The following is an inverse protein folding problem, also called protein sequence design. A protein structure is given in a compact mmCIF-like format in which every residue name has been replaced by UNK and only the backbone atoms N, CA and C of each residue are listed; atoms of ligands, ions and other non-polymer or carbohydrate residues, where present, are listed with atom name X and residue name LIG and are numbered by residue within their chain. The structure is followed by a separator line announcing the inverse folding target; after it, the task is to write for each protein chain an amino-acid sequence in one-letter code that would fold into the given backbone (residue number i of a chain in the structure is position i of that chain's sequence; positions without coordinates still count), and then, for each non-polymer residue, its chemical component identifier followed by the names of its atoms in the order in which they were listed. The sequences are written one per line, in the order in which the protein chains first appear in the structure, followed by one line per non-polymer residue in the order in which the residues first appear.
data_IF_473232963741
#
_entry.id   IF_473232963741
#
_cell.length_a   1.000
_cell.length_b   1.000
_cell.length_c   1.000
_cell.angle_alpha   90.00
_cell.angle_beta   90.00
_cell.angle_gamma   90.00
#
_symmetry.space_group_name_H-M   'P 1'
#
loop_
_entity.id
_entity.type
_entity.pdbx_description
1 polymer ?
#
# COMPACT_ATOMS: atom_id res chain seq x y z
N UNK A 1 24.92 -16.98 -42.31
CA UNK A 1 25.71 -16.25 -41.21
C UNK A 1 25.32 -15.12 -40.06
N UNK A 2 24.37 -15.72 -38.92
CA UNK A 2 23.52 -14.50 -38.36
C UNK A 2 22.68 -16.12 -37.56
N UNK A 3 24.00 -16.55 -36.23
CA UNK A 3 23.69 -17.50 -35.08
C UNK A 3 24.13 -17.23 -33.85
N UNK A 4 25.17 -16.73 -33.70
CA UNK A 4 26.50 -16.93 -32.69
C UNK A 4 26.06 -15.63 -31.56
N UNK A 5 25.19 -14.63 -31.45
CA UNK A 5 25.50 -13.43 -30.74
C UNK A 5 23.79 -13.59 -29.85
N UNK A 6 22.85 -14.04 -30.23
CA UNK A 6 21.91 -14.45 -29.48
C UNK A 6 21.79 -15.22 -28.41
N UNK A 7 22.69 -15.87 -28.18
CA UNK A 7 23.34 -16.77 -26.72
C UNK A 7 23.74 -16.15 -25.64
N UNK A 8 24.31 -14.96 -25.96
CA UNK A 8 25.25 -14.33 -25.04
C UNK A 8 24.47 -13.29 -24.21
N UNK A 9 23.04 -12.85 -24.60
CA UNK A 9 22.34 -11.91 -24.00
C UNK A 9 21.08 -12.48 -23.00
N UNK A 10 20.67 -13.56 -22.98
CA UNK A 10 20.25 -14.60 -22.93
C UNK A 10 20.74 -14.73 -21.03
N UNK A 11 22.09 -14.95 -21.06
CA UNK A 11 22.48 -15.23 -19.54
C UNK A 11 22.88 -14.49 -19.20
N UNK A 12 23.44 -13.06 -19.24
CA UNK A 12 23.36 -11.99 -18.94
C UNK A 12 22.47 -11.27 -18.05
N UNK A 13 21.22 -11.54 -18.92
CA UNK A 13 19.40 -11.07 -18.34
C UNK A 13 19.42 -11.85 -17.16
N UNK A 14 19.85 -13.35 -16.64
CA UNK A 14 19.48 -14.02 -15.88
C UNK A 14 20.37 -13.58 -14.59
N UNK A 15 21.69 -12.99 -15.22
CA UNK A 15 22.24 -12.93 -13.69
C UNK A 15 22.05 -11.34 -13.01
N UNK A 16 21.46 -10.08 -13.32
CA UNK A 16 20.64 -8.96 -13.79
C UNK A 16 19.85 -9.35 -12.45
N UNK A 17 18.80 -9.96 -13.32
CA UNK A 17 17.78 -10.59 -12.56
C UNK A 17 17.76 -10.68 -10.55
N UNK A 18 18.78 -12.31 -11.23
CA UNK A 18 19.44 -12.35 -9.59
C UNK A 18 19.70 -11.72 -8.85
N UNK A 19 20.74 -10.42 -8.91
CA UNK A 19 21.10 -9.51 -8.68
C UNK A 19 19.90 -8.54 -7.80
N UNK A 20 19.42 -8.32 -9.06
CA UNK A 20 18.37 -7.07 -8.34
C UNK A 20 17.04 -7.96 -7.01
N UNK A 21 16.79 -8.93 -7.69
CA UNK A 21 16.53 -9.48 -6.73
C UNK A 21 17.15 -9.83 -4.99
N UNK A 22 18.15 -9.97 -5.08
CA UNK A 22 19.20 -10.26 -4.08
C UNK A 22 19.06 -8.95 -2.98
N UNK A 23 19.17 -7.93 -3.70
CA UNK A 23 19.15 -6.49 -3.62
C UNK A 23 18.09 -6.08 -2.54
N UNK A 24 17.09 -6.37 -3.43
CA UNK A 24 15.63 -5.95 -2.97
C UNK A 24 15.43 -6.94 -1.45
N UNK A 25 15.70 -8.02 -1.35
CA UNK A 25 15.55 -8.92 -0.51
C UNK A 25 16.43 -8.41 0.45
N UNK A 26 17.62 -7.43 0.74
CA UNK A 26 18.32 -7.13 1.44
C UNK A 26 18.17 -5.80 1.63
N UNK A 27 17.66 -4.85 0.96
CA UNK A 27 17.00 -3.79 1.42
C UNK A 27 15.76 -3.87 2.31
N UNK A 28 14.71 -5.04 2.04
CA UNK A 28 13.91 -5.10 2.91
C UNK A 28 13.96 -5.75 4.16
N UNK A 29 14.86 -6.44 4.14
CA UNK A 29 15.52 -6.89 5.42
C UNK A 29 16.10 -5.99 6.73
N UNK A 30 16.93 -4.51 5.69
CA UNK A 30 17.47 -3.67 6.57
C UNK A 30 16.15 -2.92 6.89
N UNK A 31 15.41 -2.76 6.31
CA UNK A 31 13.87 -1.62 6.89
C UNK A 31 13.43 -2.74 7.67
N UNK A 32 13.22 -3.70 7.62
CA UNK A 32 12.73 -4.64 8.72
C UNK A 32 13.89 -4.54 10.15
N UNK A 33 15.18 -4.70 9.73
CA UNK A 33 15.74 -4.07 10.76
C UNK A 33 15.65 -2.90 11.75
N UNK A 34 15.61 -2.34 11.48
CA UNK A 34 15.14 -0.73 11.54
C UNK A 34 14.11 -0.35 12.13
N UNK A 35 12.83 -1.03 11.70
CA UNK A 35 11.78 -1.18 12.39
C UNK A 35 11.50 -1.70 13.11
N UNK A 36 12.16 -2.50 13.51
CA UNK A 36 11.94 -3.85 15.04
C UNK A 36 13.09 -3.13 16.09
N UNK A 37 14.13 -2.55 15.66
CA UNK A 37 14.95 -1.72 16.86
C UNK A 37 13.96 -0.39 17.12
N UNK A 38 12.94 0.41 16.45
CA UNK A 38 12.10 1.27 16.75
C UNK A 38 11.12 1.31 17.37
N UNK A 39 10.42 -0.11 17.01
CA UNK A 39 8.85 -0.32 17.85
C UNK A 39 9.41 0.03 19.13
N UNK A 40 10.44 -0.87 19.75
CA UNK A 40 10.16 -1.15 21.97
C UNK A 40 10.39 0.78 22.33
N UNK A 41 11.00 1.96 21.37
CA UNK A 41 10.57 2.87 21.79
C UNK A 41 9.50 3.41 21.68
N UNK A 42 8.93 2.78 20.32
CA UNK A 42 7.53 3.71 20.14
C UNK A 42 6.69 2.91 21.10
N UNK A 43 6.65 1.79 21.47
CA UNK A 43 5.79 1.07 22.40
C UNK A 43 5.99 2.29 23.59
N UNK A 44 7.07 1.80 24.49
CA UNK A 44 7.29 2.61 25.91
C UNK A 44 6.66 3.89 26.00
N UNK A 45 7.00 4.98 24.64
CA UNK A 45 6.36 6.37 24.23
C UNK A 45 4.57 6.19 24.27
N UNK A 46 3.85 5.12 23.46
CA UNK A 46 2.75 5.12 23.55
C UNK A 46 1.95 4.78 24.71
N UNK A 47 2.72 3.91 25.91
CA UNK A 47 2.46 3.06 27.13
C UNK A 47 2.00 4.51 27.89
N UNK A 48 3.31 5.63 27.78
CA UNK A 48 3.20 6.35 28.87
C UNK A 48 2.55 7.48 28.60
N UNK A 49 1.85 7.99 27.18
CA UNK A 49 1.18 9.13 26.64
C UNK A 49 -0.39 8.29 26.60
N UNK A 50 -0.45 7.31 26.51
CA UNK A 50 -1.80 6.35 25.85
C UNK A 50 -2.18 5.22 26.62
N UNK A 51 -2.56 4.92 28.00
CA UNK A 51 -2.50 4.15 28.89
C UNK A 51 -3.79 3.06 28.37
N UNK A 52 -3.54 2.08 27.54
CA UNK A 52 -5.09 1.17 27.30
C UNK A 52 -4.90 1.35 26.06
N UNK A 53 -4.35 1.53 24.79
CA UNK A 53 -4.59 2.46 23.45
C UNK A 53 -3.48 1.31 22.57
N UNK A 54 -2.53 0.91 23.50
CA UNK A 54 -1.28 0.42 22.41
C UNK A 54 -1.62 -0.11 21.48
N UNK A 55 -2.11 -1.19 21.43
CA UNK A 55 -2.66 -1.74 19.63
C UNK A 55 -2.79 -1.18 18.93
N UNK A 56 -3.95 -0.27 19.29
CA UNK A 56 -5.08 0.66 18.60
C UNK A 56 -3.76 1.75 18.00
N UNK A 57 -3.36 2.73 18.72
CA UNK A 57 -2.80 3.63 18.40
C UNK A 57 -1.34 3.10 17.15
N UNK A 58 -0.42 2.10 17.57
CA UNK A 58 0.41 1.62 16.99
C UNK A 58 -0.14 0.96 15.34
N UNK A 59 -0.90 0.29 15.60
CA UNK A 59 -1.75 -0.17 14.17
C UNK A 59 -1.99 0.89 13.18
N UNK A 60 -2.72 1.84 13.59
CA UNK A 60 -3.21 3.63 13.18
C UNK A 60 -1.95 4.04 12.67
N UNK A 61 -0.58 4.04 13.29
CA UNK A 61 0.45 5.07 12.99
C UNK A 61 1.52 4.37 12.11
N UNK A 62 1.08 3.04 11.81
CA UNK A 62 1.45 2.28 10.52
C UNK A 62 1.09 2.40 9.37
N UNK A 63 -0.67 2.28 9.94
CA UNK A 63 -1.58 2.42 8.37
C UNK A 63 -1.91 3.48 7.85
N UNK A 64 -1.42 4.28 8.59
CA UNK A 64 -2.22 6.00 8.10
C UNK A 64 -0.91 5.94 6.87
N UNK A 65 0.17 6.12 7.19
CA UNK A 65 1.19 5.96 5.62
C UNK A 65 1.33 5.39 4.73
N UNK A 66 0.86 4.02 4.99
CA UNK A 66 0.40 3.04 4.37
C UNK A 66 -0.01 2.83 2.69
N UNK A 67 -1.44 3.55 3.87
CA UNK A 67 -2.57 2.97 2.97
C UNK A 67 -2.79 4.89 2.15
N UNK A 68 -2.27 5.95 2.09
CA UNK A 68 -2.14 7.37 1.92
C UNK A 68 -1.04 6.81 0.78
N UNK A 69 -0.13 6.60 1.12
CA UNK A 69 1.24 5.95 -0.33
C UNK A 69 0.35 4.65 -1.39
N UNK A 70 0.08 3.83 -1.07
CA UNK A 70 -0.79 3.07 -1.85
C UNK A 70 -2.00 3.97 -2.73
N UNK A 71 -2.83 4.70 -1.87
CA UNK A 71 -3.79 5.86 -2.74
C UNK A 71 -2.93 6.70 -3.55
N UNK A 72 -1.96 7.23 -3.01
CA UNK A 72 -1.23 8.21 -3.96
C UNK A 72 -0.56 7.82 -5.26
N UNK A 73 -0.18 6.25 -5.41
CA UNK A 73 0.35 5.76 -6.10
C UNK A 73 -0.35 5.34 -7.34
N UNK A 74 -1.99 5.40 -6.91
CA UNK A 74 -3.14 4.72 -7.72
C UNK A 74 -3.67 6.18 -8.02
N UNK A 75 -3.70 7.34 -8.32
CA UNK A 75 -3.83 8.45 -8.37
C UNK A 75 -5.68 8.76 -7.17
N UNK A 76 -5.60 7.91 -6.27
CA UNK A 76 -6.98 7.83 -5.25
C UNK A 76 -7.75 6.94 -6.01
N UNK A 77 -7.43 5.85 -7.02
CA UNK A 77 -8.32 4.92 -7.49
C UNK A 77 -8.13 4.08 -5.92
N UNK A 78 -9.34 3.68 -5.36
CA UNK A 78 -9.58 2.90 -4.75
C UNK A 78 -9.31 1.44 -4.58
N UNK A 79 -9.63 1.05 -5.93
CA UNK A 79 -9.92 -0.60 -6.51
C UNK A 79 -8.30 -0.89 -6.66
N UNK A 80 -7.82 -0.26 -7.56
CA UNK A 80 -6.65 -0.48 -8.05
C UNK A 80 -5.49 -0.52 -6.37
N UNK A 81 -5.54 0.78 -5.58
CA UNK A 81 -4.79 0.97 -4.26
C UNK A 81 -5.52 -0.43 -3.56
N UNK A 82 -6.76 -0.98 -3.33
CA UNK A 82 -7.20 -2.19 -2.61
C UNK A 82 -5.85 -2.98 -3.38
N UNK A 83 -6.02 -3.30 -4.46
CA UNK A 83 -5.43 -4.71 -5.36
C UNK A 83 -3.92 -4.43 -4.70
N UNK A 84 -3.08 -3.57 -5.23
CA UNK A 84 -2.19 -3.28 -4.84
C UNK A 84 -1.55 -3.85 -3.64
N UNK A 85 -2.40 -3.72 -2.33
CA UNK A 85 -2.38 -4.28 -1.08
C UNK A 85 -2.85 -5.10 -0.93
N UNK A 86 -3.09 -5.88 -1.88
CA UNK A 86 -3.70 -7.23 -1.33
C UNK A 86 -5.26 -7.70 -0.55
N UNK A 87 -5.58 -6.25 -0.40
CA UNK A 87 -7.13 -5.94 0.57
C UNK A 87 -8.35 -6.12 -0.30
N UNK A 88 -9.39 -6.11 0.43
CA UNK A 88 -11.06 -6.12 0.39
C UNK A 88 -10.99 -4.34 0.14
N UNK A 89 -11.42 -3.89 -1.17
CA UNK A 89 -11.69 -2.49 -1.38
C UNK A 89 -12.79 -1.94 -0.50
N UNK A 90 -13.25 -3.23 0.12
CA UNK A 90 -14.82 -2.28 1.53
C UNK A 90 -13.61 -2.02 2.81
N UNK A 91 -12.28 -3.18 2.87
CA UNK A 91 -12.07 -3.39 3.95
C UNK A 91 -11.23 -1.71 4.33
N UNK A 92 -10.38 -1.63 3.11
CA UNK A 92 -9.59 -0.46 2.73
C UNK A 92 -10.65 0.97 2.49
N UNK A 93 -11.94 1.61 1.95
CA UNK A 93 -12.88 1.92 2.04
C UNK A 93 -13.18 2.17 3.84
N UNK A 94 -13.21 1.65 5.04
CA UNK A 94 -13.47 1.21 5.67
C UNK A 94 -12.45 1.90 6.77
N UNK A 95 -11.02 1.59 6.08
CA UNK A 95 -9.86 1.59 6.79
C UNK A 95 -9.70 3.66 7.01
N UNK A 96 -9.75 3.77 5.55
CA UNK A 96 -9.37 5.09 5.14
C UNK A 96 -10.41 6.13 5.56
N UNK A 97 -11.92 5.76 5.55
CA UNK A 97 -12.80 6.72 6.78
C UNK A 97 -12.69 6.69 8.37
N UNK A 98 -11.94 5.16 9.02
CA UNK A 98 -11.10 5.60 10.19
C UNK A 98 -9.99 6.24 10.63
N UNK A 99 -9.26 6.58 9.38
CA UNK A 99 -8.19 7.09 9.74
C UNK A 99 -8.16 7.90 9.46
N UNK A 100 -9.20 8.45 8.70
CA UNK A 100 -9.47 10.36 8.45
C UNK A 100 -8.89 10.61 6.70
N UNK A 101 -8.51 9.48 5.89
CA UNK A 101 -8.04 9.90 5.05
C UNK A 101 -8.50 10.24 3.55
N UNK A 102 -7.89 11.79 3.21
CA UNK A 102 -9.24 11.88 2.43
C UNK A 102 -9.06 10.71 0.84
N UNK A 103 -10.37 10.51 0.40
CA UNK A 103 -10.65 9.45 -0.75
C UNK A 103 -11.29 10.32 -1.99
N UNK A 104 -10.83 10.30 -3.15
CA UNK A 104 -11.93 11.32 -4.22
C UNK A 104 -12.60 10.50 -4.04
N UNK A 105 -14.15 11.10 -3.47
CA UNK A 105 -15.23 10.57 -4.00
C UNK A 105 -15.14 10.02 -5.63
N UNK A 106 -15.49 9.27 -6.23
CA UNK A 106 -16.37 8.95 -7.55
C UNK A 106 -17.44 9.49 -7.10
N UNK A 107 -17.64 10.41 -8.17
CA UNK A 107 -18.81 11.76 -8.63
C UNK A 107 -19.83 10.65 -8.95
N UNK A 108 -20.92 11.02 -8.16
CA UNK A 108 -21.65 10.21 -8.11
C UNK A 108 -22.29 10.79 -9.51
N UNK A 109 -22.37 10.14 -10.38
CA UNK A 109 -23.20 11.04 -11.48
C UNK A 109 -24.23 10.61 -10.87
N UNK A 110 -25.13 11.14 -11.01
CA UNK A 110 -26.95 11.62 -10.10
C UNK A 110 -27.78 11.68 -11.60
N UNK A 111 -27.71 10.38 -12.89
CA UNK A 111 -28.36 11.05 -13.78
C UNK A 111 -29.93 10.39 -13.39
N UNK A 112 -30.55 11.04 -13.42
CA UNK A 112 -32.19 11.15 -13.48
C UNK A 112 -33.38 10.40 -12.63
N UNK A 113 -34.20 11.05 -12.27
CA UNK A 113 -35.29 10.26 -11.63
C UNK A 113 -35.76 9.38 -12.78
N UNK A 114 -36.12 7.79 -12.65
CA UNK A 114 -36.94 7.51 -13.62
C UNK A 114 -38.24 6.93 -13.27
N UNK A 115 -39.32 8.22 -13.35
CA UNK A 115 -40.48 8.04 -12.76
C UNK A 115 -41.25 9.91 -13.08
N UNK A 116 -41.22 9.50 -14.95
CA UNK A 116 -42.59 10.87 -15.22
C UNK A 116 -43.89 10.34 -15.46
N UNK A 117 -44.71 10.59 -14.22
CA UNK A 117 -45.99 10.53 -14.60
C UNK A 117 -46.82 10.48 -16.06
N UNK A 118 -47.40 9.34 -16.32
CA UNK A 118 -48.12 9.57 -17.63
C UNK A 118 -49.33 10.15 -17.12
N UNK A 119 -49.76 11.03 -17.69
CA UNK A 119 -50.70 12.20 -18.17
C UNK A 119 -51.19 12.29 -19.70
#
# INVERSE_FOLDING_TARGET
MRRLEDTQEVAMSGAENAERSDRGSNELRAVARLIADTIPRLVDHLIAVRPGGLHREALELLERPLLAHALALTGGNQLRAARLLGLNRNTLRKRCRELGLAVPRASRNTATPKHAPLA
#
